data_IF_170481056272
#
_entry.id   IF_170481056272
#
_cell.length_a   1.000
_cell.length_b   1.000
_cell.length_c   1.000
_cell.angle_alpha   90.00
_cell.angle_beta   90.00
_cell.angle_gamma   90.00
#
_symmetry.space_group_name_H-M   'P 1'
#
loop_
_entity.id
_entity.type
_entity.pdbx_description
1 polymer ?
#
# COMPACT_ATOMS: atom_id res chain seq x y z
N UNK A 1 6.17 0.99 4.31
CA UNK A 1 6.79 -0.19 4.67
C UNK A 1 6.13 -0.87 6.05
N UNK A 2 4.98 -1.04 6.80
CA UNK A 2 4.70 -1.19 7.79
C UNK A 2 3.65 -2.07 7.47
N UNK A 3 3.05 -2.91 8.62
CA UNK A 3 1.88 -3.63 8.54
C UNK A 3 0.92 -3.18 9.20
N UNK A 4 -0.32 -3.51 8.49
CA UNK A 4 -1.49 -3.03 9.18
C UNK A 4 -2.98 -4.33 9.74
N UNK A 5 -3.29 -4.47 10.81
CA UNK A 5 -4.21 -5.60 11.12
C UNK A 5 -5.60 -4.62 10.74
N UNK A 6 -6.11 -5.62 9.88
CA UNK A 6 -7.70 -5.07 9.67
C UNK A 6 -8.38 -5.25 11.02
N UNK A 7 -8.85 -4.03 11.36
CA UNK A 7 -10.04 -4.16 12.77
C UNK A 7 -11.15 -5.13 12.94
N UNK A 8 -11.69 -5.14 11.81
CA UNK A 8 -12.94 -6.21 11.80
C UNK A 8 -12.53 -7.77 12.06
N UNK A 9 -11.69 -7.91 10.60
CA UNK A 9 -11.05 -9.28 10.50
C UNK A 9 -9.87 -9.66 11.10
N UNK A 10 -9.19 -8.89 11.28
CA UNK A 10 -7.70 -9.53 11.99
C UNK A 10 -6.83 -10.14 10.67
N UNK A 11 -7.29 -9.65 10.16
CA UNK A 11 -6.09 -9.41 8.68
C UNK A 11 -5.32 -9.12 8.83
N UNK A 12 -4.10 -9.15 7.90
CA UNK A 12 -2.98 -7.98 8.13
C UNK A 12 -2.44 -7.69 6.61
N UNK A 13 -2.42 -6.98 6.53
CA UNK A 13 -1.86 -6.30 5.38
C UNK A 13 -0.67 -5.67 5.40
N UNK A 14 0.48 -5.58 4.33
CA UNK A 14 1.46 -5.15 4.17
C UNK A 14 1.52 -4.31 3.40
N UNK A 15 1.96 -2.67 3.69
CA UNK A 15 1.54 -1.65 3.03
C UNK A 15 3.43 -1.47 2.77
N UNK A 16 3.82 -1.26 1.63
CA UNK A 16 4.46 -0.57 0.89
C UNK A 16 4.58 0.57 0.39
N UNK A 17 5.60 1.79 0.08
CA UNK A 17 5.76 2.86 -0.26
C UNK A 17 6.62 3.01 -1.22
N UNK A 18 6.61 3.40 -2.52
CA UNK A 18 8.14 3.49 -3.19
C UNK A 18 7.96 4.76 -3.89
N UNK A 19 8.69 5.59 -3.29
CA UNK A 19 8.73 6.98 -3.24
C UNK A 19 9.62 7.42 -4.64
N UNK A 20 10.13 6.83 -5.06
CA UNK A 20 11.40 7.33 -6.01
C UNK A 20 10.75 6.68 -7.66
N UNK A 21 9.61 6.58 -7.59
CA UNK A 21 9.64 5.58 -9.15
C UNK A 21 9.70 6.61 -10.48
N UNK A 22 10.22 7.64 -10.17
CA UNK A 22 11.16 8.76 -11.63
C UNK A 22 12.67 8.00 -11.41
N UNK A 23 13.41 7.27 -10.10
CA UNK A 23 14.48 6.67 -10.63
C UNK A 23 14.69 5.18 -11.57
N UNK A 24 15.46 5.26 -12.63
CA UNK A 24 14.87 3.65 -12.55
C UNK A 24 15.67 2.68 -12.54
N UNK A 25 16.60 2.88 -11.45
CA UNK A 25 17.44 2.44 -10.41
C UNK A 25 16.23 1.42 -9.61
N UNK A 26 15.81 2.40 -8.81
CA UNK A 26 15.02 2.15 -7.90
C UNK A 26 13.94 1.63 -8.24
N UNK A 27 13.40 1.69 -9.50
CA UNK A 27 11.96 1.33 -10.04
C UNK A 27 12.74 -0.33 -9.99
N UNK A 28 13.55 -0.65 -10.22
CA UNK A 28 14.12 -2.28 -10.88
C UNK A 28 14.11 -3.29 -9.51
N UNK A 29 14.41 -1.94 -8.46
CA UNK A 29 14.85 -2.66 -6.65
C UNK A 29 13.15 -3.06 -6.47
N UNK A 30 12.49 -2.05 -7.05
CA UNK A 30 11.03 -2.09 -6.48
C UNK A 30 10.31 -3.25 -7.26
N UNK A 31 10.76 -3.33 -8.34
CA UNK A 31 10.37 -4.98 -9.31
C UNK A 31 10.99 -6.16 -8.61
N UNK A 32 12.19 -6.57 -8.21
CA UNK A 32 12.60 -7.55 -7.65
C UNK A 32 11.80 -7.73 -6.19
N UNK A 33 11.35 -6.42 -5.13
CA UNK A 33 10.46 -6.39 -3.98
C UNK A 33 9.60 -6.83 -3.85
N UNK A 34 8.88 -6.53 -5.26
CA UNK A 34 7.44 -7.18 -5.05
C UNK A 34 7.37 -8.68 -5.77
N UNK A 35 8.15 -8.73 -6.50
CA UNK A 35 8.70 -10.56 -7.02
C UNK A 35 8.94 -11.25 -5.69
N UNK A 36 9.65 -11.01 -4.41
CA UNK A 36 10.06 -11.27 -3.47
C UNK A 36 8.49 -11.71 -2.28
N UNK A 37 8.02 -10.54 -2.19
CA UNK A 37 6.59 -10.75 -1.64
C UNK A 37 5.47 -11.47 -2.25
N UNK A 38 5.59 -11.95 -3.81
CA UNK A 38 4.60 -12.78 -4.01
C UNK A 38 5.37 -14.27 -3.48
N UNK A 39 6.85 -14.41 -3.97
CA UNK A 39 6.99 -15.82 -3.23
C UNK A 39 7.19 -16.01 -2.28
N UNK A 40 6.37 -15.22 -1.04
CA UNK A 40 6.13 -15.70 0.18
C UNK A 40 4.57 -15.27 0.62
N UNK A 41 3.84 -15.23 -0.49
CA UNK A 41 2.59 -15.03 -0.55
C UNK A 41 2.41 -14.21 -0.52
N UNK A 42 2.75 -13.03 -0.08
CA UNK A 42 2.23 -11.73 0.01
C UNK A 42 1.79 -10.59 -1.35
N UNK A 43 0.53 -11.06 -1.92
CA UNK A 43 0.35 -10.24 -3.03
C UNK A 43 -0.44 -9.25 -2.65
N UNK A 44 -0.18 -8.57 -4.37
CA UNK A 44 -0.91 -7.10 -4.73
C UNK A 44 -1.96 -6.84 -4.74
N UNK A 45 -2.56 -6.37 -3.70
CA UNK A 45 -4.13 -6.24 -3.74
C UNK A 45 -5.44 -7.34 -3.04
N UNK A 46 -4.22 -8.34 -2.78
CA UNK A 46 -4.84 -9.17 -1.80
C UNK A 46 -4.46 -8.93 -0.46
N UNK A 47 -3.06 -8.89 0.08
CA UNK A 47 -2.18 -8.61 1.49
C UNK A 47 -0.99 -7.04 1.25
N UNK A 48 -1.32 -6.88 0.41
CA UNK A 48 -0.37 -6.31 -0.02
C UNK A 48 -0.80 -4.57 -0.72
N UNK A 49 -0.95 -3.68 -0.48
CA UNK A 49 -0.88 -2.44 -0.53
C UNK A 49 0.07 -1.80 -0.82
N UNK A 50 0.10 -1.66 -2.31
CA UNK A 50 1.60 -0.73 -3.22
C UNK A 50 0.85 0.83 -3.59
N UNK A 51 2.10 1.89 -2.94
CA UNK A 51 1.72 3.24 -3.13
C UNK A 51 2.87 3.44 -3.73
N UNK A 52 2.81 4.65 -4.56
CA UNK A 52 4.41 5.16 -5.71
C UNK A 52 4.09 6.59 -5.87
N UNK A 53 4.84 7.08 -5.65
CA UNK A 53 4.92 8.97 -5.84
C UNK A 53 6.57 8.73 -7.07
N UNK A 54 6.62 10.05 -7.53
CA UNK A 54 7.19 10.41 -7.98
C UNK A 54 7.67 12.09 -7.78
N UNK A 55 8.44 12.76 -7.99
CA UNK A 55 8.55 14.20 -7.77
C UNK A 55 7.38 14.75 -8.11
N UNK A 56 7.04 14.61 -9.61
CA UNK A 56 5.74 15.03 -10.41
C UNK A 56 4.67 14.81 -9.75
N UNK A 57 4.42 13.66 -9.52
CA UNK A 57 3.08 12.96 -8.75
C UNK A 57 3.11 12.40 -7.05
N UNK A 58 3.39 13.13 -6.46
CA UNK A 58 3.64 12.81 -5.05
C UNK A 58 2.44 12.21 -4.35
N UNK A 59 2.03 11.23 -3.57
CA UNK A 59 1.32 10.45 -2.50
C UNK A 59 0.71 11.89 -1.86
N UNK A 60 -1.04 11.84 -2.32
CA UNK A 60 -1.55 12.87 -1.57
C UNK A 60 -2.06 12.01 -0.22
N UNK A 61 -2.85 13.27 0.44
CA UNK A 61 -3.51 12.28 1.69
C UNK A 61 -5.15 11.90 1.50
N UNK A 62 -5.54 12.30 0.38
CA UNK A 62 -6.81 12.32 -0.04
C UNK A 62 -7.02 10.49 -1.03
N UNK A 63 -5.55 10.38 -2.04
CA UNK A 63 -5.17 9.31 -2.08
C UNK A 63 -5.26 7.56 -0.88
N UNK A 64 -4.30 8.10 0.05
CA UNK A 64 -4.05 7.25 1.11
C UNK A 64 -5.82 7.63 1.74
N UNK A 65 -6.52 7.80 1.95
CA UNK A 65 -7.81 8.08 2.17
C UNK A 65 -8.58 7.27 1.64
N UNK A 66 -8.41 7.40 0.26
CA UNK A 66 -9.47 6.20 -0.50
C UNK A 66 -8.52 4.88 -0.57
N UNK A 67 -7.77 4.57 0.04
CA UNK A 67 -6.80 2.93 0.00
C UNK A 67 -7.45 2.87 1.43
N UNK A 68 -7.61 3.08 2.57
CA UNK A 68 -8.13 3.25 3.42
C UNK A 68 -9.56 2.84 4.01
N UNK A 69 -10.16 3.15 2.56
CA UNK A 69 -11.60 3.22 2.56
C UNK A 69 -11.70 1.80 2.03
N UNK A 70 -11.09 1.30 0.86
CA UNK A 70 -11.20 0.42 0.24
C UNK A 70 -10.67 -0.62 0.39
N UNK A 71 -9.59 -0.84 1.58
CA UNK A 71 -9.32 -1.73 2.04
C UNK A 71 -9.97 -1.99 3.47
N UNK A 72 -10.31 -1.12 4.31
CA UNK A 72 -10.72 -1.53 5.85
C UNK A 72 -11.79 -0.77 6.09
N UNK A 73 -12.45 0.20 5.24
CA UNK A 73 -13.76 0.18 5.28
C UNK A 73 -13.62 1.69 6.58
N UNK A 74 -12.95 2.01 6.60
CA UNK A 74 -12.36 3.65 7.10
C UNK A 74 -12.19 4.68 6.59
N UNK A 75 -12.35 5.58 7.14
CA UNK A 75 -12.04 6.85 6.53
C UNK A 75 -11.74 7.76 7.77
N UNK A 76 -10.74 8.59 7.66
CA UNK A 76 -10.04 9.76 8.37
C UNK A 76 -10.73 10.31 9.44
N UNK A 77 -12.29 10.86 8.78
CA UNK A 77 -13.05 11.48 9.38
C UNK A 77 -14.36 10.60 9.98
N UNK A 78 -14.45 9.07 9.75
CA UNK A 78 -15.09 8.49 10.42
C UNK A 78 -14.83 7.19 10.73
N UNK A 79 -15.54 6.96 11.60
CA UNK A 79 -15.78 5.43 11.83
C UNK A 79 -15.80 4.02 10.73
N UNK A 80 -15.20 3.34 11.35
CA UNK A 80 -15.55 1.74 10.12
C UNK A 80 -16.73 2.15 9.82
N UNK A 81 -16.87 1.78 8.67
CA UNK A 81 -18.78 2.04 7.80
C UNK A 81 -18.81 0.61 7.32
N UNK A 82 -18.30 -0.41 8.39
CA UNK A 82 -19.20 -1.68 7.81
C UNK A 82 -18.61 -2.68 7.42
#
# INVERSE_FOLDING_TARGET
DFMIRHPITGQYFYWEHFGMMDNPDYCKHACDKIRLYCQHGIIPSVNLILTYETKQYPLSADKVEMILQEYFGCSRGNAVIG
#
